data_IF_176729181965
#
_entry.id   IF_176729181965
#
_cell.length_a   1.000
_cell.length_b   1.000
_cell.length_c   1.000
_cell.angle_alpha   90.00
_cell.angle_beta   90.00
_cell.angle_gamma   90.00
#
_symmetry.space_group_name_H-M   'P 1'
#
loop_
_entity.id
_entity.type
_entity.pdbx_description
1 polymer ?
#
# COMPACT_ATOMS: atom_id res chain seq x y z
N UNK A 1 -39.32 3.02 28.40
CA UNK A 1 -38.60 1.93 27.47
C UNK A 1 -39.12 2.38 26.41
N UNK A 2 -38.09 2.93 24.93
CA UNK A 2 -38.00 2.51 23.94
C UNK A 2 -36.89 3.33 23.36
N UNK A 3 -35.83 2.75 22.83
CA UNK A 3 -34.93 3.68 22.41
C UNK A 3 -34.72 3.31 21.40
N UNK A 4 -35.02 4.21 20.09
CA UNK A 4 -34.73 4.03 18.20
C UNK A 4 -33.06 3.78 18.29
N UNK A 5 -33.09 2.91 17.39
CA UNK A 5 -31.84 2.52 16.80
C UNK A 5 -31.69 3.55 15.58
N UNK A 6 -31.06 4.45 15.64
CA UNK A 6 -30.88 5.31 14.43
C UNK A 6 -29.60 4.72 13.65
N UNK A 7 -30.00 4.05 12.28
CA UNK A 7 -29.18 3.39 11.31
C UNK A 7 -28.69 4.23 10.60
N UNK A 8 -26.95 5.03 11.15
CA UNK A 8 -26.54 5.77 10.54
C UNK A 8 -25.70 5.31 9.29
N UNK A 9 -26.17 5.77 8.42
CA UNK A 9 -24.80 6.41 6.93
C UNK A 9 -24.39 4.98 6.33
N UNK A 10 -25.08 4.61 5.34
CA UNK A 10 -24.79 3.64 4.52
C UNK A 10 -24.77 4.43 2.84
N UNK A 11 -24.67 5.61 3.10
CA UNK A 11 -25.06 6.69 1.85
C UNK A 11 -24.26 8.18 1.33
N UNK A 12 -23.08 8.09 2.82
CA UNK A 12 -21.94 9.10 3.19
C UNK A 12 -20.79 8.83 2.52
N UNK A 13 -20.34 7.62 2.78
CA UNK A 13 -19.16 7.10 2.82
C UNK A 13 -18.49 6.56 1.40
N UNK A 14 -19.88 6.55 0.16
CA UNK A 14 -19.53 5.81 -0.90
C UNK A 14 -19.16 7.19 -1.68
N UNK A 15 -19.55 8.11 -1.74
CA UNK A 15 -19.20 9.86 -2.00
C UNK A 15 -18.04 10.40 -2.01
N UNK A 16 -17.68 10.20 -0.70
CA UNK A 16 -16.14 10.32 -0.45
C UNK A 16 -15.37 9.71 -0.92
N UNK A 17 -15.36 8.53 -0.89
CA UNK A 17 -14.20 7.61 -2.06
C UNK A 17 -14.43 7.58 -2.55
N UNK A 18 -15.41 7.71 -3.75
CA UNK A 18 -15.49 8.24 -5.27
C UNK A 18 -14.92 9.16 -5.10
N UNK A 19 -15.20 10.42 -4.79
CA UNK A 19 -14.27 11.23 -4.92
C UNK A 19 -12.86 11.26 -5.27
N UNK A 20 -12.21 10.73 -4.00
CA UNK A 20 -11.21 10.63 -3.50
C UNK A 20 -10.47 9.26 -4.99
N UNK A 21 -11.68 8.58 -5.21
CA UNK A 21 -10.79 7.74 -6.20
C UNK A 21 -10.51 8.45 -7.79
N UNK A 22 -11.53 9.23 -7.96
CA UNK A 22 -11.80 10.27 -8.43
C UNK A 22 -9.86 11.33 -9.25
N UNK A 23 -9.58 11.39 -8.11
CA UNK A 23 -8.62 12.59 -7.92
C UNK A 23 -7.09 11.91 -7.89
N UNK A 24 -7.42 9.74 -7.16
CA UNK A 24 -6.16 9.25 -7.54
C UNK A 24 -6.13 8.62 -9.11
N UNK A 25 -7.60 8.68 -9.86
CA UNK A 25 -7.17 8.81 -11.09
C UNK A 25 -6.62 9.65 -12.10
N UNK A 26 -7.07 10.67 -11.92
CA UNK A 26 -6.68 11.61 -12.56
C UNK A 26 -4.89 11.90 -12.32
N UNK A 27 -3.89 11.86 -11.24
CA UNK A 27 -3.08 11.93 -10.83
C UNK A 27 -2.32 10.55 -11.46
N UNK A 28 -2.90 9.19 -11.52
CA UNK A 28 -2.03 8.22 -11.96
C UNK A 28 -2.18 8.69 -13.82
N UNK A 29 -3.34 9.43 -14.13
CA UNK A 29 -3.23 9.98 -15.75
C UNK A 29 -2.05 10.96 -15.68
N UNK A 30 -2.02 11.91 -15.16
CA UNK A 30 -1.51 13.27 -15.35
C UNK A 30 0.08 13.08 -15.37
N UNK A 31 0.25 12.34 -14.53
CA UNK A 31 1.65 11.88 -13.89
C UNK A 31 2.45 10.81 -13.09
N UNK A 32 1.08 9.74 -13.58
CA UNK A 32 2.01 8.27 -13.16
C UNK A 32 1.92 7.86 -11.47
N UNK A 33 1.61 8.66 -10.65
CA UNK A 33 1.52 8.53 -9.26
C UNK A 33 0.63 9.45 -8.76
N UNK A 34 0.11 9.32 -7.42
CA UNK A 34 -0.93 10.29 -6.92
C UNK A 34 -0.47 10.05 -5.12
N UNK A 35 -0.35 11.12 -4.64
CA UNK A 35 0.08 11.59 -2.81
C UNK A 35 -1.57 12.29 -2.53
N UNK A 36 -2.12 11.46 -1.18
CA UNK A 36 -3.16 11.69 -0.75
C UNK A 36 -3.12 12.04 0.76
N UNK A 37 -2.37 12.72 1.65
CA UNK A 37 -2.71 13.35 2.90
C UNK A 37 -3.57 12.75 3.36
N UNK A 38 -3.93 11.94 5.00
CA UNK A 38 -4.97 11.68 5.24
C UNK A 38 -6.20 11.66 4.40
N UNK A 39 -5.96 10.85 3.61
CA UNK A 39 -7.43 10.91 2.71
C UNK A 39 -8.20 9.28 3.14
N UNK A 40 -7.19 8.37 3.50
CA UNK A 40 -7.73 6.78 3.59
C UNK A 40 -9.48 7.24 4.54
N UNK A 41 -10.03 6.95 4.67
CA UNK A 41 -11.29 6.69 5.30
C UNK A 41 -11.02 6.85 6.68
N UNK A 42 -11.16 8.07 7.94
CA UNK A 42 -10.71 7.48 9.58
C UNK A 42 -10.88 6.47 9.80
N UNK A 43 -12.70 6.14 9.81
CA UNK A 43 -12.96 4.52 10.54
C UNK A 43 -11.44 3.57 10.47
N UNK A 44 -11.60 3.31 9.14
CA UNK A 44 -10.59 2.15 8.52
C UNK A 44 -8.98 2.20 8.71
N UNK A 45 -8.63 3.69 8.77
CA UNK A 45 -7.04 4.01 9.04
C UNK A 45 -7.15 3.76 10.77
N UNK A 46 -7.86 4.32 11.68
CA UNK A 46 -7.72 3.52 13.09
C UNK A 46 -8.03 2.67 13.15
N UNK A 47 -8.84 1.22 12.66
CA UNK A 47 -9.16 0.29 12.70
C UNK A 47 -8.14 -1.11 12.32
N UNK A 48 -7.63 -0.13 10.86
CA UNK A 48 -5.86 -0.70 10.35
C UNK A 48 -4.86 -0.61 11.10
N UNK A 49 -4.77 0.45 12.05
CA UNK A 49 -3.77 1.00 13.28
C UNK A 49 -4.25 -0.10 14.14
N UNK A 50 -5.26 -0.03 14.96
CA UNK A 50 -5.35 -0.67 16.32
C UNK A 50 -5.09 -2.52 15.63
N UNK A 51 -5.52 -2.35 14.80
CA UNK A 51 -5.65 -4.11 14.56
C UNK A 51 -4.21 -4.33 14.71
N UNK A 52 -3.03 -3.99 13.53
CA UNK A 52 -1.89 -4.06 13.96
C UNK A 52 -0.81 -3.72 15.04
N UNK A 53 -1.41 -2.63 16.11
CA UNK A 53 -0.78 -2.45 17.05
C UNK A 53 -1.16 -3.57 17.76
N UNK A 54 -1.91 -4.80 18.05
CA UNK A 54 -2.31 -5.81 18.68
C UNK A 54 -1.07 -7.19 17.82
N UNK A 55 -0.94 -6.72 16.89
CA UNK A 55 0.01 -8.18 16.01
C UNK A 55 1.62 -8.41 16.83
N UNK A 56 1.81 -9.28 17.71
CA UNK A 56 3.11 -9.91 18.24
C UNK A 56 3.90 -9.86 16.90
N UNK A 57 5.28 -9.76 17.73
CA UNK A 57 6.45 -9.89 16.43
C UNK A 57 6.70 -11.74 16.41
N UNK A 58 5.76 -12.58 16.39
CA UNK A 58 5.44 -13.70 15.94
C UNK A 58 4.75 -13.87 14.68
N UNK A 59 3.79 -12.81 14.97
CA UNK A 59 2.70 -12.94 13.36
C UNK A 59 3.23 -11.99 12.13
N UNK A 60 4.80 -11.33 12.47
CA UNK A 60 5.70 -11.15 11.09
C UNK A 60 6.27 -12.06 10.80
N UNK A 61 6.90 -11.97 9.94
CA UNK A 61 8.08 -12.53 8.87
C UNK A 61 8.90 -11.28 8.47
N UNK A 62 10.48 -11.74 8.76
CA UNK A 62 11.30 -10.92 7.76
C UNK A 62 11.17 -10.63 6.62
N UNK A 63 10.99 -9.48 5.99
CA UNK A 63 10.90 -9.98 4.21
C UNK A 63 11.75 -9.99 3.79
N UNK A 64 11.53 -10.82 2.21
CA UNK A 64 12.35 -10.78 1.51
C UNK A 64 12.77 -10.60 0.15
N UNK A 65 13.59 -10.51 -0.92
CA UNK A 65 13.33 -10.16 -2.19
C UNK A 65 13.75 -11.18 -3.42
N UNK A 66 13.11 -11.55 -4.07
CA UNK A 66 13.19 -12.69 -4.49
C UNK A 66 11.27 -13.48 -5.27
N UNK A 67 11.55 -13.91 -6.66
CA UNK A 67 10.96 -15.26 -6.89
C UNK A 67 11.40 -16.41 -6.79
N UNK A 68 10.75 -17.54 -6.09
CA UNK A 68 11.47 -19.08 -6.63
C UNK A 68 12.42 -19.13 -5.71
N UNK A 69 12.87 -20.18 -5.86
CA UNK A 69 14.35 -20.66 -5.15
C UNK A 69 15.38 -19.68 -4.29
N UNK A 70 15.61 -18.86 -4.87
CA UNK A 70 16.13 -17.61 -4.61
C UNK A 70 15.49 -16.48 -3.73
N UNK A 71 14.76 -17.06 -2.54
CA UNK A 71 14.34 -16.18 -1.39
C UNK A 71 15.26 -16.14 -1.05
N UNK A 72 16.20 -15.11 -1.20
CA UNK A 72 17.71 -14.64 -0.31
C UNK A 72 16.95 -13.79 0.73
N UNK A 73 16.83 -13.67 1.63
CA UNK A 73 16.66 -12.30 3.29
C UNK A 73 17.77 -11.62 2.64
N UNK A 74 17.37 -10.90 2.57
CA UNK A 74 19.04 -10.01 1.86
C UNK A 74 18.76 -8.42 2.75
N UNK A 75 19.02 -8.64 4.51
CA UNK A 75 19.23 -7.86 5.30
C UNK A 75 20.10 -6.73 4.60
N UNK A 76 20.81 -6.42 3.75
CA UNK A 76 21.40 -5.33 3.24
C UNK A 76 20.20 -4.12 2.35
N UNK A 77 19.20 -5.23 1.77
CA UNK A 77 18.79 -4.20 1.15
C UNK A 77 16.63 -4.00 1.70
N UNK A 78 16.91 -4.44 2.49
CA UNK A 78 15.28 -4.38 3.33
C UNK A 78 15.52 -5.36 4.64
N UNK A 79 15.15 -4.27 5.80
CA UNK A 79 15.21 -4.95 7.24
C UNK A 79 13.35 -4.70 7.46
N UNK A 80 12.89 -4.65 7.24
CA UNK A 80 11.11 -4.69 7.75
C UNK A 80 10.68 -5.90 7.66
N UNK A 81 9.82 -5.93 8.74
CA UNK A 81 9.00 -7.26 9.50
C UNK A 81 7.32 -6.98 8.28
N UNK A 82 6.77 -7.86 7.85
CA UNK A 82 5.40 -8.56 6.79
C UNK A 82 4.77 -8.97 7.24
N UNK A 83 3.28 -8.79 7.44
CA UNK A 83 1.93 -10.08 7.52
C UNK A 83 1.16 -9.60 6.76
N UNK A 84 1.10 -10.66 5.91
CA UNK A 84 0.26 -10.47 4.84
C UNK A 84 -1.30 -10.33 5.06
N UNK A 85 -2.09 -9.74 4.48
CA UNK A 85 -3.36 -9.16 4.74
C UNK A 85 -4.58 -10.13 4.02
N UNK A 86 -5.32 -11.29 4.55
CA UNK A 86 -6.10 -12.65 3.77
C UNK A 86 -7.15 -12.14 4.41
N UNK A 87 -7.72 -11.18 4.85
CA UNK A 87 -9.17 -10.90 5.26
C UNK A 87 -9.70 -11.99 6.15
N UNK A 88 -9.07 -12.29 7.00
CA UNK A 88 -9.29 -13.25 8.41
C UNK A 88 -9.73 -12.34 9.76
N UNK A 89 -8.78 -10.99 9.46
CA UNK A 89 -9.59 -10.13 10.53
C UNK A 89 -10.70 -9.03 10.30
N UNK A 90 -11.35 -8.41 10.89
CA UNK A 90 -12.17 -7.59 10.61
C UNK A 90 -11.91 -6.40 9.95
N UNK A 91 -10.80 -5.71 10.79
CA UNK A 91 -9.72 -4.68 9.62
C UNK A 91 -9.15 -5.09 8.56
N UNK A 92 -8.68 -6.58 8.33
CA UNK A 92 -8.21 -6.41 7.00
C UNK A 92 -9.54 -7.15 5.78
N UNK A 93 -10.42 -7.38 6.27
CA UNK A 93 -11.66 -7.55 5.29
C UNK A 93 -12.40 -6.53 4.83
N UNK A 94 -12.42 -5.23 5.85
CA UNK A 94 -12.42 -3.75 5.62
C UNK A 94 -11.85 -3.57 4.62
N UNK A 95 -10.65 -3.53 4.77
CA UNK A 95 -9.44 -3.08 4.03
C UNK A 95 -9.41 -3.54 2.05
N UNK A 96 -9.49 -5.27 2.30
CA UNK A 96 -9.60 -5.34 1.06
C UNK A 96 -11.09 -5.18 0.72
N UNK A 97 -12.10 -5.07 1.10
CA UNK A 97 -13.47 -4.24 0.37
C UNK A 97 -13.06 -2.87 -0.27
N UNK A 98 -12.38 -2.53 0.16
CA UNK A 98 -12.13 -0.68 0.24
C UNK A 98 -11.21 -0.66 -0.85
N UNK A 99 -9.72 -1.35 -1.24
CA UNK A 99 -9.11 -1.76 -2.42
C UNK A 99 -9.79 -1.81 -3.00
N UNK A 100 -10.35 -3.16 -2.93
CA UNK A 100 -11.81 -3.62 -4.13
C UNK A 100 -12.62 -2.99 -5.22
N UNK A 101 -13.07 -2.00 -3.98
CA UNK A 101 -13.96 -0.42 -4.79
C UNK A 101 -12.88 0.38 -5.55
N UNK A 102 -11.84 0.58 -4.92
CA UNK A 102 -10.64 1.42 -5.63
C UNK A 102 -10.25 0.79 -6.92
N UNK A 103 -10.04 -0.34 -6.91
CA UNK A 103 -10.13 -1.66 -8.09
C UNK A 103 -11.00 -1.09 -9.07
N UNK A 104 -12.02 -1.22 -9.07
CA UNK A 104 -13.18 -1.40 -9.64
C UNK A 104 -13.43 -0.09 -10.22
N UNK A 105 -13.18 1.39 -9.90
CA UNK A 105 -12.74 2.89 -9.84
C UNK A 105 -12.16 2.70 -10.98
N UNK A 106 -11.08 2.58 -10.83
CA UNK A 106 -9.59 2.55 -11.62
C UNK A 106 -10.10 1.97 -12.77
N UNK A 107 -10.38 0.92 -12.84
CA UNK A 107 -10.65 0.08 -13.97
C UNK A 107 -11.35 0.74 -15.02
N UNK A 108 -12.65 0.74 -14.47
CA UNK A 108 -13.58 1.42 -15.18
C UNK A 108 -13.56 3.18 -15.80
N UNK A 109 -12.06 3.87 -15.23
CA UNK A 109 -12.26 4.95 -15.41
C UNK A 109 -11.01 5.16 -16.43
N UNK A 110 -9.38 4.37 -16.08
CA UNK A 110 -8.62 4.48 -16.57
C UNK A 110 -8.49 3.17 -17.47
N UNK A 111 -9.49 1.86 -17.75
CA UNK A 111 -9.02 0.97 -18.27
C UNK A 111 -7.63 0.01 -17.86
N UNK A 112 -6.96 0.16 -17.00
CA UNK A 112 -6.05 -0.72 -16.48
C UNK A 112 -6.52 -2.32 -16.40
N UNK A 113 -7.16 -2.70 -16.22
CA UNK A 113 -7.46 -4.47 -16.11
C UNK A 113 -6.89 -4.87 -15.28
N UNK A 114 -6.75 -4.11 -14.25
CA UNK A 114 -6.30 -5.14 -12.81
C UNK A 114 -7.26 -6.12 -12.37
N UNK A 115 -6.74 -6.97 -12.10
CA UNK A 115 -7.60 -8.51 -11.59
C UNK A 115 -7.52 -8.52 -10.48
N UNK A 116 -6.60 -8.71 -9.65
CA UNK A 116 -6.05 -9.24 -8.21
C UNK A 116 -5.26 -8.31 -7.43
N UNK A 117 -5.72 -7.99 -6.41
CA UNK A 117 -4.71 -7.40 -5.49
C UNK A 117 -4.04 -8.26 -4.17
N UNK A 118 -2.57 -8.09 -3.31
CA UNK A 118 -1.87 -8.67 -2.93
C UNK A 118 -1.53 -7.79 -2.19
N UNK A 119 -1.39 -7.48 -0.67
CA UNK A 119 -1.27 -6.30 0.37
C UNK A 119 -0.54 -6.88 1.89
N UNK A 120 0.28 -6.31 2.28
CA UNK A 120 0.72 -6.99 3.87
C UNK A 120 0.79 -5.74 4.43
N UNK A 121 0.94 -6.25 5.83
CA UNK A 121 1.62 -4.50 6.60
C UNK A 121 2.90 -4.83 6.90
N UNK A 122 3.34 -3.48 7.31
CA UNK A 122 4.88 -3.56 7.36
C UNK A 122 5.20 -2.95 8.46
N UNK A 123 6.22 -3.47 9.18
CA UNK A 123 6.89 -2.18 10.55
C UNK A 123 7.97 -2.23 9.90
N UNK A 124 8.71 -1.29 10.27
CA UNK A 124 9.79 -0.56 10.27
C UNK A 124 10.29 -0.18 11.85
N UNK A 125 11.17 -0.92 12.29
CA UNK A 125 11.53 -0.65 13.92
C UNK A 125 12.51 0.80 13.69
N UNK A 126 13.05 1.29 14.65
CA UNK A 126 14.15 2.43 14.38
C UNK A 126 15.38 2.15 13.71
N UNK A 127 15.69 2.96 12.64
CA UNK A 127 16.97 2.57 11.91
C UNK A 127 16.35 1.46 11.08
N UNK A 128 15.59 0.91 10.95
CA UNK A 128 14.95 -0.14 8.80
C UNK A 128 15.11 0.86 8.24
N UNK A 129 15.48 0.24 7.08
CA UNK A 129 15.34 0.77 5.50
C UNK A 129 14.88 -0.22 4.70
N UNK A 130 14.31 0.76 3.40
CA UNK A 130 14.51 -0.52 2.31
C UNK A 130 14.85 0.98 1.39
N UNK A 131 15.93 0.25 0.33
CA UNK A 131 16.74 0.87 -0.59
C UNK A 131 16.25 0.95 -1.78
N UNK A 132 16.34 1.77 -1.84
CA UNK A 132 16.07 2.24 -4.25
C UNK A 132 15.70 1.11 -4.65
N UNK A 133 14.83 1.13 -5.15
CA UNK A 133 13.98 -0.28 -5.68
C UNK A 133 12.84 -0.20 -6.97
N UNK A 134 12.60 -0.96 -7.64
CA UNK A 134 11.33 -1.12 -8.34
C UNK A 134 10.55 -2.03 -7.89
N UNK A 135 9.16 -1.55 -8.00
CA UNK A 135 7.98 -2.83 -7.08
C UNK A 135 8.41 -4.04 -8.41
N UNK A 136 8.09 -3.55 -9.67
CA UNK A 136 8.00 -4.65 -10.96
C UNK A 136 8.90 -4.35 -11.85
N UNK A 137 9.70 -5.07 -12.51
CA UNK A 137 10.73 -5.28 -13.60
C UNK A 137 10.00 -4.84 -14.84
N UNK A 138 10.78 -4.10 -16.05
CA UNK A 138 9.92 -3.79 -17.20
C UNK A 138 9.74 -5.09 -17.72
N UNK A 139 8.94 -5.79 -18.27
CA UNK A 139 8.53 -6.66 -18.66
C UNK A 139 7.81 -8.18 -18.19
N UNK A 140 8.21 -7.86 -16.75
CA UNK A 140 7.72 -8.80 -15.41
C UNK A 140 5.74 -8.51 -15.02
N UNK A 141 5.15 -8.28 -16.12
CA UNK A 141 4.04 -7.12 -16.08
C UNK A 141 2.72 -8.16 -15.52
N UNK A 142 3.05 -8.28 -13.97
CA UNK A 142 2.36 -8.69 -13.40
C UNK A 142 1.80 -7.60 -11.95
N UNK A 143 2.46 -7.20 -11.39
CA UNK A 143 2.18 -6.03 -11.10
C UNK A 143 2.35 -4.71 -12.27
N UNK A 144 1.35 -3.71 -11.66
CA UNK A 144 0.35 -2.70 -12.64
C UNK A 144 0.39 -1.37 -11.83
N UNK A 145 -0.13 -1.68 -10.14
CA UNK A 145 -0.03 -0.63 -9.65
C UNK A 145 0.56 -0.98 -7.91
N UNK A 146 1.46 0.04 -7.51
CA UNK A 146 2.01 0.28 -6.40
C UNK A 146 0.75 1.03 -5.16
N UNK A 147 0.65 0.29 -3.97
CA UNK A 147 -0.34 1.34 -3.45
C UNK A 147 0.63 1.16 -1.60
N UNK A 148 0.73 2.22 -0.91
CA UNK A 148 1.39 2.08 0.27
C UNK A 148 0.51 3.11 0.79
N UNK A 149 -0.02 2.60 2.08
CA UNK A 149 -1.57 3.79 3.09
C UNK A 149 -0.29 3.52 4.42
N UNK A 150 -0.16 4.99 5.58
CA UNK A 150 0.53 4.78 6.02
C UNK A 150 -0.23 4.95 7.89
N UNK A 151 0.23 3.97 8.40
CA UNK A 151 -0.53 3.95 9.95
C UNK A 151 0.25 4.63 10.94
N UNK A 152 0.96 5.75 11.02
CA UNK A 152 1.30 6.30 12.18
C UNK A 152 1.09 7.97 12.67
N UNK A 153 0.13 7.76 13.80
CA UNK A 153 -0.66 8.90 14.56
C UNK A 153 0.81 9.82 14.90
N UNK A 154 0.67 11.44 14.69
CA UNK A 154 1.68 12.36 15.19
C UNK A 154 3.02 11.87 14.78
N UNK A 155 2.89 11.80 13.41
CA UNK A 155 4.56 11.94 12.67
C UNK A 155 4.92 13.52 12.30
N UNK A 156 6.22 13.72 13.15
CA UNK A 156 7.16 14.56 12.61
C UNK A 156 8.14 14.54 11.63
N UNK A 157 8.14 15.56 10.91
CA UNK A 157 9.69 15.62 9.65
C UNK A 157 10.62 15.09 10.46
N UNK A 158 11.43 15.52 11.80
CA UNK A 158 12.16 14.81 12.51
C UNK A 158 12.64 13.24 13.32
N UNK A 159 11.42 12.84 13.03
CA UNK A 159 11.34 11.24 13.03
C UNK A 159 12.08 10.84 11.67
N UNK A 160 11.79 10.88 10.65
CA UNK A 160 12.66 10.05 9.61
C UNK A 160 11.52 9.38 8.74
N UNK A 161 12.24 8.32 8.20
CA UNK A 161 10.88 7.03 7.61
C UNK A 161 10.85 7.75 6.16
N UNK A 162 10.78 8.72 5.45
CA UNK A 162 10.11 8.96 4.48
C UNK A 162 9.99 7.99 3.10
N UNK A 163 8.66 7.42 2.49
CA UNK A 163 8.69 6.86 1.05
C UNK A 163 9.66 8.40 0.68
N UNK A 164 10.65 8.25 -0.52
CA UNK A 164 11.25 8.58 -1.31
C UNK A 164 11.43 7.49 -2.69
N UNK A 165 9.93 8.81 -3.67
CA UNK A 165 9.83 8.37 -5.04
C UNK A 165 10.89 9.12 -5.69
N UNK A 166 11.39 8.43 -6.60
CA UNK A 166 12.22 8.82 -8.05
C UNK A 166 11.85 8.95 -9.12
N UNK A 167 11.80 10.37 -10.03
CA UNK A 167 11.32 9.78 -11.34
C UNK A 167 11.94 9.10 -12.73
N UNK A 168 13.74 8.69 -12.14
CA UNK A 168 14.44 7.90 -12.87
C UNK A 168 15.70 7.73 -11.75
N UNK A 169 15.92 6.40 -12.77
CA UNK A 169 17.80 6.18 -12.02
C UNK A 169 18.71 7.47 -11.68
N UNK A 170 18.79 8.33 -12.28
CA UNK A 170 19.29 9.31 -12.22
C UNK A 170 18.47 10.64 -11.27
N UNK A 171 17.36 10.40 -11.23
CA UNK A 171 16.98 11.51 -10.18
C UNK A 171 17.32 10.89 -8.75
N UNK A 172 18.28 12.25 -7.96
CA UNK A 172 19.06 12.22 -6.64
C UNK A 172 18.17 13.06 -5.84
N UNK A 173 16.97 13.39 -6.07
CA UNK A 173 16.11 14.36 -5.01
C UNK A 173 14.93 13.91 -4.47
N UNK A 174 14.31 13.24 -5.60
CA UNK A 174 13.31 12.44 -5.36
C UNK A 174 11.85 13.51 -4.66
N UNK A 175 10.97 12.91 -4.76
CA UNK A 175 9.56 13.41 -3.80
C UNK A 175 9.61 12.66 -2.41
N UNK A 176 9.20 13.38 -1.75
CA UNK A 176 10.11 12.79 0.03
C UNK A 176 8.17 12.69 0.37
N UNK A 177 7.40 11.60 0.97
CA UNK A 177 6.45 11.41 1.18
C UNK A 177 6.19 11.11 2.54
N UNK A 178 5.85 11.80 3.73
CA UNK A 178 6.25 11.60 5.25
C UNK A 178 4.94 10.79 5.29
N UNK A 179 5.43 9.58 6.02
CA UNK A 179 4.53 8.16 6.82
C UNK A 179 2.98 8.59 7.74
N UNK A 180 2.61 9.91 7.32
CA UNK A 180 1.47 10.32 8.59
C UNK A 180 0.82 9.45 8.30
N UNK A 181 -0.46 8.76 9.38
CA UNK A 181 -1.29 8.34 9.49
C UNK A 181 -3.22 9.02 8.44
N UNK A 182 -3.16 7.92 7.79
CA UNK A 182 -4.10 8.11 6.25
C UNK A 182 -3.68 8.39 5.23
N UNK A 183 -2.45 8.49 4.92
CA UNK A 183 -1.63 9.00 4.05
C UNK A 183 -2.22 7.76 2.91
N UNK A 184 -2.05 8.17 1.80
CA UNK A 184 -1.68 6.94 0.52
C UNK A 184 -0.99 7.47 -0.72
N UNK A 185 -0.02 6.56 -1.00
CA UNK A 185 0.47 6.79 -2.07
C UNK A 185 0.06 5.70 -2.74
N UNK A 186 -0.36 6.11 -4.30
CA UNK A 186 -0.50 5.12 -5.40
C UNK A 186 0.44 5.44 -6.91
N UNK A 187 1.05 4.67 -7.56
CA UNK A 187 1.70 4.13 -8.24
C UNK A 187 2.23 3.43 -9.43
N UNK A 188 2.37 3.75 -10.47
CA UNK A 188 3.11 2.76 -11.31
C UNK A 188 4.41 1.79 -11.23
N UNK A 189 3.92 0.52 -11.09
CA UNK A 189 5.24 -0.25 -9.98
C UNK A 189 6.10 -0.26 -11.02
N UNK A 190 6.02 -0.25 -12.12
CA UNK A 190 7.50 0.27 -13.44
C UNK A 190 7.78 0.86 -13.86
N UNK A 191 7.75 1.87 -13.05
CA UNK A 191 8.12 3.42 -13.38
C UNK A 191 8.61 4.25 -12.19
N UNK A 192 8.07 4.25 -10.99
CA UNK A 192 8.83 4.84 -10.05
C UNK A 192 9.91 4.18 -8.74
N UNK A 193 11.05 4.09 -9.54
CA UNK A 193 12.02 3.91 -8.24
C UNK A 193 11.65 4.44 -7.19
N UNK A 194 11.86 3.85 -5.68
CA UNK A 194 11.50 4.61 -4.51
C UNK A 194 12.29 3.43 -3.66
N UNK A 195 12.57 4.36 -2.44
CA UNK A 195 13.21 4.06 -1.14
C UNK A 195 12.77 4.34 -0.12
N UNK A 196 12.75 3.45 1.20
CA UNK A 196 12.04 3.76 2.50
C UNK A 196 13.34 4.54 3.57
N UNK A 197 13.05 5.69 3.81
CA UNK A 197 15.02 6.02 4.92
C UNK A 197 14.63 5.79 6.10
N UNK A 198 15.84 5.87 6.74
CA UNK A 198 15.72 5.23 8.31
C UNK A 198 14.42 5.66 8.71
N UNK A 199 13.78 5.24 9.71
CA UNK A 199 12.99 6.30 10.82
C UNK A 199 13.65 6.05 12.19
N UNK A 200 13.60 7.21 13.17
CA UNK A 200 13.87 7.15 14.65
C UNK A 200 12.60 6.81 15.41
N UNK A 201 11.42 5.78 15.21
CA UNK A 201 10.72 5.30 15.64
C UNK A 201 10.32 4.45 14.91
N UNK A 202 9.12 3.57 15.48
CA UNK A 202 8.30 2.71 14.60
C UNK A 202 7.31 3.42 13.88
N UNK A 203 8.02 2.50 12.45
CA UNK A 203 7.15 3.07 11.37
C UNK A 203 6.29 1.90 10.79
N UNK A 204 5.08 2.03 10.51
CA UNK A 204 3.52 0.74 10.34
C UNK A 204 3.22 1.54 9.01
N UNK A 205 3.22 0.84 7.93
CA UNK A 205 2.11 1.13 6.55
C UNK A 205 1.38 -0.23 6.14
N UNK A 206 0.71 -0.09 5.50
CA UNK A 206 0.19 -1.40 4.12
C UNK A 206 0.88 -1.08 3.09
N UNK A 207 1.99 -2.10 2.33
CA UNK A 207 2.32 -2.55 0.76
C UNK A 207 1.34 -2.90 0.10
N UNK A 208 0.86 -2.73 -0.78
CA UNK A 208 0.00 -3.49 -1.97
C UNK A 208 0.23 -3.32 -3.14
N UNK A 209 -0.23 -4.18 -3.69
CA UNK A 209 -0.02 -4.38 -5.42
C UNK A 209 -1.37 -4.65 -6.08
N UNK A 210 -1.46 -4.09 -6.93
CA UNK A 210 -2.92 -4.72 -8.04
C UNK A 210 -1.73 -5.08 -9.19
N UNK A 211 -2.42 -6.34 -9.52
CA UNK A 211 -2.25 -7.07 -10.57
C UNK A 211 -3.18 -7.33 -11.81
N UNK A 212 -2.49 -7.46 -13.57
CA UNK A 212 -3.29 -7.93 -14.26
C UNK A 212 -2.97 -9.69 -14.32
N UNK A 213 -4.25 -10.06 -15.16
CA UNK A 213 -3.97 -11.87 -15.43
C UNK A 213 -3.12 -12.01 -16.48
N UNK A 214 -1.65 -12.52 -16.32
CA UNK A 214 -0.78 -12.50 -17.77
C UNK A 214 -1.24 -14.16 -17.39
N UNK A 215 -2.19 -14.56 -18.41
CA UNK A 215 -2.45 -15.50 -18.66
C UNK A 215 -1.54 -15.68 -20.07
N UNK A 216 -0.15 -15.24 -20.36
CA UNK A 216 0.10 -15.52 -21.19
C UNK A 216 1.62 -16.87 -21.42
N UNK A 217 1.00 -18.08 -22.00
CA UNK A 217 1.44 -19.76 -21.45
C UNK A 217 0.63 -20.73 -21.21
N UNK A 218 -0.89 -20.56 -20.73
CA UNK A 218 -1.13 -21.83 -20.38
C UNK A 218 -0.83 -22.31 -18.71
N UNK A 219 -0.68 -21.22 -17.88
CA UNK A 219 -0.39 -20.94 -16.94
C UNK A 219 -1.41 -20.20 -15.96
N UNK A 220 -1.94 -20.57 -14.90
CA UNK A 220 -2.92 -19.77 -14.25
C UNK A 220 -2.29 -19.28 -12.69
N UNK A 221 -2.20 -17.84 -12.50
CA UNK A 221 -1.50 -17.29 -11.80
C UNK A 221 -2.77 -16.17 -10.90
N UNK A 222 -3.07 -16.47 -9.76
CA UNK A 222 -1.88 -17.47 -8.76
C UNK A 222 -2.58 -18.76 -8.81
N UNK A 223 -1.40 -19.46 -8.27
CA UNK A 223 -1.50 -21.01 -8.00
C UNK A 223 -2.92 -20.95 -7.11
N UNK A 224 -3.85 -22.10 -7.02
CA UNK A 224 -4.35 -22.42 -6.26
C UNK A 224 -3.47 -22.42 -4.61
#
# INVERSE_FOLDING_TARGET
MSIQHITKGLHGDNTLDETLFGLVARDLEEKGYSVRPAALPEDLAYSLHDFQQTMSTRDYEAAGTGRGGDYLKNEFVRTDEICWITGESAAGAEWLSWTGRLQQYLNRRLFLGLFSFESHFAHYRPGDFYKRHYDAFRGETNRVLSVVVYLNPAWNPIDGGELVMYESDLDTDGLKVVPLMGTIVVFLSEEFPHEVLPAKRDRYSIAGWYRVNASVDNKIDPPL
#
